data_IF_032611103746
#
_entry.id   IF_032611103746
#
_cell.length_a   1.000
_cell.length_b   1.000
_cell.length_c   1.000
_cell.angle_alpha   90.00
_cell.angle_beta   90.00
_cell.angle_gamma   90.00
#
_symmetry.space_group_name_H-M   'P 1'
#
loop_
_entity.id
_entity.type
_entity.pdbx_description
1 polymer ?
#
# COMPACT_ATOMS: atom_id res chain seq x y z
N UNK A 1 11.30 -1.12 -7.59
CA UNK A 1 10.31 -0.79 -6.96
C UNK A 1 10.00 0.76 -7.01
N UNK A 2 8.52 1.59 -6.47
CA UNK A 2 8.57 2.47 -6.43
C UNK A 2 8.29 3.20 -5.21
N UNK A 3 9.05 4.22 -5.19
CA UNK A 3 8.87 5.29 -4.10
C UNK A 3 7.75 5.47 -3.94
N UNK A 4 7.26 5.93 -2.28
CA UNK A 4 6.34 6.12 -1.45
C UNK A 4 5.92 7.37 -2.65
N UNK A 5 6.76 8.87 -2.72
CA UNK A 5 6.68 9.83 -3.16
C UNK A 5 6.24 9.73 -4.78
N UNK A 6 6.63 8.19 -5.00
CA UNK A 6 5.77 8.02 -6.87
C UNK A 6 4.86 7.63 -7.22
N UNK A 7 4.13 7.58 -5.81
CA UNK A 7 2.58 7.29 -5.68
C UNK A 7 1.61 8.41 -6.14
N UNK A 8 0.59 8.29 -6.67
CA UNK A 8 -0.08 9.34 -6.57
C UNK A 8 -1.03 8.59 -5.45
N UNK A 9 -1.52 9.67 -4.85
CA UNK A 9 -2.13 9.37 -3.42
C UNK A 9 -3.54 10.08 -3.27
N UNK A 10 -4.68 9.88 -3.11
CA UNK A 10 -5.77 11.43 -2.74
C UNK A 10 -4.96 11.90 -1.67
N UNK A 11 -5.59 13.10 -1.86
CA UNK A 11 -4.91 14.61 -0.92
C UNK A 11 -3.29 14.34 -0.31
N UNK A 12 -2.74 13.44 -1.22
CA UNK A 12 -1.25 12.81 -0.32
C UNK A 12 -0.79 14.58 0.09
N UNK A 13 -0.50 15.69 -0.72
CA UNK A 13 0.23 16.76 -0.38
C UNK A 13 -0.60 17.53 0.60
N UNK A 14 -1.97 17.02 1.10
CA UNK A 14 -2.67 17.78 2.29
C UNK A 14 -2.25 17.28 3.68
N UNK A 15 -1.36 18.26 4.27
CA UNK A 15 -0.90 17.86 5.67
C UNK A 15 -1.72 17.37 7.06
N UNK A 16 -3.02 18.00 6.64
CA UNK A 16 -4.48 17.33 7.45
C UNK A 16 -4.76 15.49 7.47
N UNK A 17 -4.61 15.22 6.21
CA UNK A 17 -5.06 14.00 5.80
C UNK A 17 -3.74 12.61 5.85
N UNK A 18 -2.59 13.65 5.36
CA UNK A 18 -1.64 12.75 5.07
C UNK A 18 -0.24 13.67 5.49
N UNK A 19 0.56 12.95 6.23
CA UNK A 19 2.34 13.19 6.74
C UNK A 19 3.58 12.62 6.29
N UNK A 20 4.73 13.18 5.60
CA UNK A 20 5.45 12.75 5.04
C UNK A 20 6.53 12.64 5.86
N UNK A 21 6.71 11.28 6.66
CA UNK A 21 7.88 11.04 7.76
C UNK A 21 9.17 10.32 7.35
N UNK A 22 9.82 10.59 8.00
CA UNK A 22 11.12 9.64 8.15
C UNK A 22 11.06 8.42 8.82
N UNK A 23 11.40 7.48 8.85
CA UNK A 23 11.11 6.11 9.79
C UNK A 23 12.53 5.50 9.70
N UNK A 24 13.04 4.99 10.56
CA UNK A 24 14.58 4.04 10.40
C UNK A 24 14.52 2.81 9.80
N UNK A 25 13.42 2.17 9.38
CA UNK A 25 13.12 0.83 9.12
C UNK A 25 12.87 1.01 7.58
N UNK A 26 13.05 2.01 6.76
CA UNK A 26 12.31 2.38 5.22
C UNK A 26 13.70 2.35 4.43
N UNK A 27 13.89 1.82 3.51
CA UNK A 27 14.42 1.84 2.59
C UNK A 27 14.76 3.35 1.75
N UNK A 28 13.15 4.03 2.00
CA UNK A 28 12.97 5.13 1.49
C UNK A 28 13.06 6.50 2.49
N UNK A 29 14.09 7.25 1.94
CA UNK A 29 14.16 8.45 2.82
C UNK A 29 12.40 8.93 3.77
N UNK A 30 11.56 9.09 3.10
CA UNK A 30 10.52 9.42 3.53
C UNK A 30 9.05 8.23 3.16
N UNK A 31 7.92 8.25 3.80
CA UNK A 31 7.13 7.24 3.69
C UNK A 31 5.55 8.07 3.71
N UNK A 32 4.53 7.93 3.14
CA UNK A 32 3.18 8.37 3.47
C UNK A 32 2.55 7.98 4.73
N UNK A 33 2.36 8.36 5.76
CA UNK A 33 1.60 8.14 7.23
C UNK A 33 0.52 8.55 6.99
N UNK A 34 -0.68 8.15 6.86
CA UNK A 34 -2.26 8.62 6.55
C UNK A 34 -2.78 9.04 8.02
N UNK A 35 -3.33 10.15 8.24
CA UNK A 35 -3.61 10.96 9.75
C UNK A 35 -5.50 10.05 9.86
N UNK A 36 -6.51 10.58 8.69
CA UNK A 36 -7.92 10.61 8.46
C UNK A 36 -8.42 11.05 7.28
N UNK A 37 -9.02 10.02 6.54
CA UNK A 37 -9.52 10.14 5.49
C UNK A 37 -10.92 10.29 5.47
N UNK A 38 -11.87 10.51 4.78
CA UNK A 38 -12.89 10.14 4.28
C UNK A 38 -13.06 9.13 3.09
N UNK A 39 -11.62 8.91 1.88
CA UNK A 39 -11.37 8.70 0.57
C UNK A 39 -9.57 8.07 0.79
N UNK A 40 -9.77 6.43 0.87
CA UNK A 40 -8.42 5.92 0.47
C UNK A 40 -8.06 5.72 -0.85
N UNK A 41 -7.24 6.26 -1.76
CA UNK A 41 -6.73 5.71 -3.09
C UNK A 41 -5.20 6.46 -3.06
N UNK A 42 -4.90 4.72 -3.19
CA UNK A 42 -3.43 4.79 -3.45
C UNK A 42 -3.10 4.59 -5.33
N UNK A 43 -2.72 5.29 -6.30
CA UNK A 43 -2.33 4.70 -7.21
C UNK A 43 -0.71 4.66 -7.47
N UNK A 44 0.27 3.29 -8.24
CA UNK A 44 1.10 3.17 -8.79
C UNK A 44 1.36 2.88 -10.03
N UNK A 45 2.38 3.27 -10.57
CA UNK A 45 2.99 3.22 -12.52
C UNK A 45 4.05 2.59 -12.44
N UNK A 46 4.36 1.85 -13.11
CA UNK A 46 5.42 0.88 -13.70
C UNK A 46 5.07 0.72 -15.11
N UNK A 47 6.50 1.68 -15.69
CA UNK A 47 6.72 1.56 -17.08
C UNK A 47 7.03 0.03 -17.25
N UNK A 48 6.55 -1.36 -17.79
CA UNK A 48 6.50 -1.99 -18.69
C UNK A 48 8.04 -2.38 -19.51
N UNK A 49 8.42 -1.47 -19.85
CA UNK A 49 9.67 -1.25 -20.66
C UNK A 49 11.09 -1.55 -19.40
N UNK A 50 10.81 -1.19 -18.17
CA UNK A 50 11.31 -1.27 -17.27
C UNK A 50 11.59 -3.19 -16.30
N UNK A 51 10.53 -3.72 -16.96
CA UNK A 51 10.37 -4.84 -16.66
C UNK A 51 11.18 -5.92 -17.82
N UNK A 52 11.81 -6.89 -17.25
CA UNK A 52 12.36 -8.19 -18.13
C UNK A 52 10.84 -8.90 -18.67
N UNK A 53 11.30 -8.97 -20.32
CA UNK A 53 10.35 -9.61 -20.97
C UNK A 53 10.00 -10.98 -20.55
N UNK A 54 8.50 -11.68 -20.45
CA UNK A 54 8.26 -13.42 -20.43
C UNK A 54 8.62 -13.63 -18.90
N UNK A 55 8.46 -12.30 -18.00
CA UNK A 55 8.86 -12.37 -16.33
C UNK A 55 7.68 -12.40 -15.72
N UNK A 56 7.58 -13.15 -14.67
CA UNK A 56 6.28 -13.40 -13.96
C UNK A 56 6.78 -12.67 -13.09
N UNK A 57 6.29 -11.44 -12.69
CA UNK A 57 6.00 -10.59 -11.41
C UNK A 57 5.18 -10.43 -10.33
N UNK A 58 5.41 -10.21 -8.86
CA UNK A 58 4.23 -9.83 -8.39
C UNK A 58 4.62 -8.73 -7.80
N UNK A 59 3.58 -7.84 -7.27
CA UNK A 59 3.09 -6.49 -6.96
C UNK A 59 2.77 -6.57 -5.42
N UNK A 60 3.15 -5.77 -4.38
CA UNK A 60 3.22 -5.91 -3.30
C UNK A 60 2.90 -4.35 -2.84
N UNK A 61 1.94 -3.69 -2.44
CA UNK A 61 1.40 -2.78 -1.45
C UNK A 61 1.87 -2.88 0.43
N UNK A 62 3.42 -2.54 0.48
CA UNK A 62 4.11 -2.65 2.19
C UNK A 62 3.59 -1.48 2.66
N UNK A 63 3.31 -1.60 4.26
CA UNK A 63 2.74 -0.74 4.59
C UNK A 63 2.44 -1.15 6.42
N UNK A 64 2.75 -0.57 7.56
CA UNK A 64 2.40 -0.67 8.59
C UNK A 64 1.22 -0.03 9.13
N UNK A 65 0.27 -0.99 10.74
CA UNK A 65 -0.61 -0.33 10.45
C UNK A 65 -0.49 0.14 12.15
N UNK A 66 -1.02 1.17 12.43
CA UNK A 66 -0.81 2.12 13.54
C UNK A 66 -2.01 1.07 14.66
N UNK A 67 -1.49 1.10 15.64
CA UNK A 67 -1.93 0.23 16.67
C UNK A 67 -3.89 0.94 16.87
N UNK A 68 -4.05 2.34 16.55
CA UNK A 68 -5.11 2.85 16.56
C UNK A 68 -5.96 3.42 15.18
N UNK A 69 -5.16 2.88 14.50
CA UNK A 69 -5.85 2.69 13.07
C UNK A 69 -7.19 2.30 12.83
N UNK A 70 -8.02 2.48 12.65
CA UNK A 70 -9.70 1.86 12.07
C UNK A 70 -10.42 2.52 10.91
N UNK A 71 -11.15 2.16 10.42
CA UNK A 71 -11.78 1.89 9.19
C UNK A 71 -11.62 0.98 8.40
N UNK A 72 -10.65 -0.17 8.11
CA UNK A 72 -10.41 -0.79 7.56
C UNK A 72 -10.64 -2.38 8.34
N UNK A 73 -11.30 -2.63 9.02
CA UNK A 73 -11.82 -3.61 9.54
C UNK A 73 -12.95 -4.05 9.03
N UNK A 74 -12.84 -5.64 8.51
CA UNK A 74 -14.07 -5.73 7.59
C UNK A 74 -14.43 -4.95 6.26
N UNK A 75 -13.58 -4.10 6.16
CA UNK A 75 -13.89 -3.18 4.82
C UNK A 75 -13.28 -3.83 3.48
N UNK A 76 -13.81 -4.10 2.55
CA UNK A 76 -13.42 -4.49 1.47
C UNK A 76 -12.50 -3.07 0.77
N UNK A 77 -11.51 -3.47 0.28
CA UNK A 77 -10.68 -2.52 -0.50
C UNK A 77 -10.94 -2.65 -2.04
N UNK A 78 -10.71 -2.10 -2.74
CA UNK A 78 -10.60 -2.76 -4.43
C UNK A 78 -9.60 -2.59 -4.82
N UNK A 79 -8.63 -3.60 -5.01
CA UNK A 79 -7.45 -3.95 -5.78
C UNK A 79 -7.24 -4.09 -7.15
N UNK A 80 -6.95 -2.83 -7.93
CA UNK A 80 -7.22 -2.91 -9.33
C UNK A 80 -5.59 -3.03 -10.14
N UNK A 81 -5.47 -3.78 -10.87
CA UNK A 81 -4.10 -3.75 -11.68
C UNK A 81 -4.58 -3.62 -13.30
N UNK A 82 -3.79 -2.64 -13.96
CA UNK A 82 -3.93 -2.24 -15.21
C UNK A 82 -2.66 -2.80 -15.55
N UNK A 83 -2.58 -3.25 -17.16
CA UNK A 83 -1.46 -3.14 -17.50
C UNK A 83 -1.93 -2.83 -19.10
N UNK A 84 -0.97 -1.74 -19.41
CA UNK A 84 -1.56 -0.85 -21.40
C UNK A 84 -1.94 -1.79 -21.98
N UNK A 85 -2.79 -1.67 -22.84
CA UNK A 85 -3.20 -2.54 -23.96
C UNK A 85 -3.53 -4.12 -23.61
N UNK A 86 -4.07 -4.52 -22.35
CA UNK A 86 -4.06 -5.83 -21.90
C UNK A 86 -5.55 -5.32 -21.16
N UNK A 87 -6.09 -6.71 -20.46
CA UNK A 87 -7.11 -6.41 -19.48
C UNK A 87 -6.56 -6.08 -18.37
N UNK A 88 -7.98 -5.84 -17.90
CA UNK A 88 -7.81 -5.59 -16.37
C UNK A 88 -8.37 -6.03 -15.40
N UNK A 89 -7.51 -6.13 -14.28
CA UNK A 89 -7.93 -7.53 -13.18
C UNK A 89 -7.90 -6.80 -12.05
N UNK A 90 -9.27 -6.73 -11.48
CA UNK A 90 -9.89 -6.33 -10.05
C UNK A 90 -10.23 -7.52 -9.14
N UNK A 91 -9.73 -7.11 -7.92
CA UNK A 91 -9.92 -8.30 -6.85
C UNK A 91 -10.06 -7.50 -5.31
N UNK A 92 -10.93 -7.57 -4.46
CA UNK A 92 -11.29 -7.38 -3.42
C UNK A 92 -10.68 -8.07 -2.27
N UNK A 93 -9.82 -7.05 -1.90
CA UNK A 93 -8.71 -7.28 -0.45
C UNK A 93 -9.11 -6.81 0.91
N UNK A 94 -8.87 -7.28 1.76
CA UNK A 94 -9.30 -6.79 3.45
C UNK A 94 -7.89 -6.69 4.42
N UNK A 95 -8.10 -5.56 5.09
CA UNK A 95 -7.07 -5.44 5.80
C UNK A 95 -7.53 -6.39 7.04
N UNK A 96 -7.06 -7.18 7.60
CA UNK A 96 -7.03 -8.08 8.39
C UNK A 96 -5.93 -7.37 9.75
N UNK A 97 -6.74 -7.13 10.79
CA UNK A 97 -6.17 -6.30 11.93
C UNK A 97 -6.21 -8.06 13.03
N UNK A 98 -5.12 -8.46 12.81
CA UNK A 98 -4.96 -9.69 13.91
C UNK A 98 -5.29 -9.26 15.55
N UNK A 99 -5.33 -9.37 16.80
CA UNK A 99 -6.09 -8.66 18.07
C UNK A 99 -5.17 -9.40 18.77
N UNK A 100 -3.91 -9.89 18.19
CA UNK A 100 -3.03 -10.41 19.50
C UNK A 100 -1.46 -9.26 19.81
N UNK A 101 -1.88 -8.98 21.17
CA UNK A 101 -0.40 -9.13 21.59
C UNK A 101 0.24 -7.25 21.59
N UNK A 102 -0.62 -6.36 22.29
CA UNK A 102 0.72 -4.92 22.20
C UNK A 102 1.80 -5.52 23.00
N UNK A 103 3.10 -5.42 21.67
CA UNK A 103 4.08 -5.25 22.45
C UNK A 103 3.95 -3.59 22.88
N UNK A 104 4.83 -3.73 23.77
CA UNK A 104 5.02 -2.16 24.50
C UNK A 104 5.56 -0.84 24.43
N UNK A 105 5.49 -0.89 23.29
CA UNK A 105 6.32 -0.25 22.09
C UNK A 105 5.19 0.50 20.63
N UNK A 106 4.22 -0.10 20.94
CA UNK A 106 2.68 0.39 20.32
C UNK A 106 2.94 0.61 18.76
N UNK A 107 4.29 -0.47 17.91
CA UNK A 107 4.31 -0.40 17.19
C UNK A 107 3.66 -1.61 16.25
N UNK A 108 3.21 -1.85 15.27
CA UNK A 108 2.42 -2.92 14.47
C UNK A 108 2.82 -3.43 13.20
N UNK A 109 3.62 -4.19 12.74
CA UNK A 109 4.15 -4.68 11.62
C UNK A 109 3.23 -5.56 10.64
N UNK A 110 2.67 -5.63 9.91
CA UNK A 110 1.85 -6.81 9.14
C UNK A 110 2.36 -6.64 7.51
N UNK A 111 3.13 -7.53 7.08
CA UNK A 111 3.71 -7.71 6.10
C UNK A 111 2.36 -8.96 5.46
N UNK A 112 2.32 -8.45 4.42
CA UNK A 112 0.78 -9.82 3.64
C UNK A 112 1.13 -9.99 2.50
N UNK A 113 2.12 -10.73 2.53
CA UNK A 113 2.47 -11.40 0.79
C UNK A 113 1.35 -11.73 -0.08
N UNK A 114 0.35 -11.03 -0.52
CA UNK A 114 -0.58 -11.84 -1.32
C UNK A 114 -0.20 -11.65 -2.91
N UNK A 115 0.15 -13.25 -3.38
CA UNK A 115 0.08 -13.09 -4.68
C UNK A 115 -0.89 -13.17 -5.55
N UNK A 116 -0.34 -11.45 -6.28
CA UNK A 116 -1.14 -11.56 -7.40
C UNK A 116 -0.11 -12.29 -8.83
N UNK A 117 -0.26 -13.34 -9.22
CA UNK A 117 0.57 -14.44 -9.56
C UNK A 117 0.13 -13.04 -11.37
N UNK A 118 1.25 -12.85 -12.22
CA UNK A 118 0.80 -12.36 -13.19
C UNK A 118 0.87 -13.26 -14.28
N UNK A 119 0.29 -14.09 -15.03
CA UNK A 119 0.15 -14.76 -16.23
C UNK A 119 0.61 -14.14 -17.80
#
# INVERSE_FOLDING_TARGET
MLAPRNLAIAWGDTPYYWRWISIPDSRFPEVAKLLDVCWFEITGRIDSCNLSPMTRYNAFLVFKLAAYAKGFENKPIDATFRLVGTQVSKRIVYVHVDSGHVAQNGERYQKREEMVGLR
#
